data_IF_341347810743
#
_entry.id   IF_341347810743
#
_cell.length_a   1.000
_cell.length_b   1.000
_cell.length_c   1.000
_cell.angle_alpha   90.00
_cell.angle_beta   90.00
_cell.angle_gamma   90.00
#
_symmetry.space_group_name_H-M   'P 1'
#
loop_
_entity.id
_entity.type
_entity.pdbx_description
1 polymer ?
#
# COMPACT_ATOMS: atom_id res chain seq x y z
N UNK A 1 -36.95 3.02 -29.99
CA UNK A 1 -36.42 2.24 -29.08
C UNK A 1 -34.70 2.25 -29.17
N UNK A 2 -34.00 3.04 -28.69
CA UNK A 2 -32.43 3.16 -28.94
C UNK A 2 -31.58 4.19 -28.28
N UNK A 3 -31.80 4.69 -26.92
CA UNK A 3 -31.32 5.42 -26.63
C UNK A 3 -30.60 4.92 -25.11
N UNK A 4 -31.58 3.74 -24.11
CA UNK A 4 -31.30 3.41 -22.75
C UNK A 4 -29.91 2.86 -22.57
N UNK A 5 -29.47 1.80 -23.99
CA UNK A 5 -28.71 0.60 -23.91
C UNK A 5 -27.09 1.25 -23.65
N UNK A 6 -26.54 2.46 -23.91
CA UNK A 6 -25.46 2.93 -24.16
C UNK A 6 -24.95 3.76 -22.67
N UNK A 7 -25.86 4.12 -21.99
CA UNK A 7 -25.76 4.78 -21.11
C UNK A 7 -25.36 3.32 -19.55
N UNK A 8 -25.53 2.52 -19.60
CA UNK A 8 -25.58 1.30 -18.44
C UNK A 8 -24.04 0.67 -18.84
N UNK A 9 -23.70 0.75 -20.32
CA UNK A 9 -21.80 0.00 -20.39
C UNK A 9 -21.28 0.93 -19.82
N UNK A 10 -21.15 2.08 -20.03
CA UNK A 10 -20.57 3.52 -19.13
C UNK A 10 -20.62 3.41 -17.69
N UNK A 11 -21.18 2.87 -16.87
CA UNK A 11 -21.69 2.48 -15.63
C UNK A 11 -20.07 1.75 -15.23
N UNK A 12 -20.02 0.16 -15.90
CA UNK A 12 -19.05 -0.90 -15.41
C UNK A 12 -17.66 -1.00 -15.56
N UNK A 13 -17.24 0.73 -16.00
CA UNK A 13 -15.77 1.01 -15.89
C UNK A 13 -15.40 1.86 -14.82
N UNK A 14 -16.37 2.24 -13.67
CA UNK A 14 -16.07 3.27 -12.64
C UNK A 14 -15.86 2.49 -11.40
N UNK A 15 -15.95 1.60 -11.36
CA UNK A 15 -15.87 0.98 -10.01
C UNK A 15 -14.44 0.40 -9.37
N UNK A 16 -13.43 0.23 -10.28
CA UNK A 16 -12.24 -0.14 -9.92
C UNK A 16 -12.02 1.66 -8.78
N UNK A 17 -12.79 1.86 -7.75
CA UNK A 17 -12.35 2.99 -6.84
C UNK A 17 -10.77 2.33 -6.22
N UNK A 18 -9.43 3.48 -6.31
CA UNK A 18 -8.32 3.02 -6.17
C UNK A 18 -8.36 2.73 -4.77
N UNK A 19 -7.81 1.08 -4.22
CA UNK A 19 -8.40 0.89 -3.48
C UNK A 19 -7.20 1.76 -2.13
N UNK A 20 -6.11 2.40 -3.13
CA UNK A 20 -5.16 3.34 -2.16
C UNK A 20 -5.53 4.93 -1.88
N UNK A 21 -5.50 5.23 -1.32
CA UNK A 21 -5.16 6.89 -1.49
C UNK A 21 -4.39 7.69 -2.49
N UNK A 22 -3.53 7.16 -3.47
CA UNK A 22 -2.30 7.21 -4.35
C UNK A 22 -1.99 6.37 -5.37
N UNK A 23 -1.47 6.62 -6.30
CA UNK A 23 -0.90 5.44 -7.23
C UNK A 23 0.73 6.65 -7.31
N UNK A 24 1.11 4.90 -7.56
CA UNK A 24 2.63 5.36 -7.80
C UNK A 24 3.23 5.83 -8.88
N UNK A 25 2.16 6.37 -9.85
CA UNK A 25 2.83 7.56 -10.72
C UNK A 25 2.40 8.96 -10.13
N UNK A 26 2.06 9.08 -9.04
CA UNK A 26 1.83 10.44 -8.51
C UNK A 26 3.15 10.88 -7.16
N UNK A 27 3.60 9.52 -6.60
CA UNK A 27 4.88 9.22 -6.23
C UNK A 27 6.01 9.34 -6.87
N UNK A 28 6.26 9.08 -8.15
CA UNK A 28 7.36 8.73 -8.73
C UNK A 28 7.58 10.13 -9.39
N UNK A 29 6.41 11.12 -9.86
CA UNK A 29 6.19 12.46 -10.08
C UNK A 29 7.00 13.35 -9.09
N UNK A 30 6.70 12.77 -7.99
CA UNK A 30 7.08 13.72 -6.35
C UNK A 30 8.58 13.84 -6.13
N UNK A 31 8.84 12.29 -7.03
CA UNK A 31 10.52 11.86 -6.55
C UNK A 31 11.23 12.65 -7.39
N UNK A 32 10.59 13.19 -8.74
CA UNK A 32 11.55 14.16 -9.78
C UNK A 32 11.37 15.29 -9.09
N UNK A 33 11.46 16.10 -7.61
CA UNK A 33 10.64 17.40 -7.57
C UNK A 33 10.86 17.31 -6.11
N UNK A 34 9.63 17.68 -5.34
CA UNK A 34 9.94 18.59 -4.03
C UNK A 34 10.12 17.08 -2.71
N UNK A 35 9.73 16.01 -3.08
CA UNK A 35 10.22 14.91 -2.41
C UNK A 35 9.40 14.84 -1.02
N UNK A 36 8.89 15.75 -0.65
CA UNK A 36 7.74 15.99 -0.05
C UNK A 36 6.64 14.84 0.56
N UNK A 37 6.05 14.96 -0.50
CA UNK A 37 4.81 13.98 -0.43
C UNK A 37 5.05 11.94 -1.03
N UNK A 38 6.40 11.68 -1.22
CA UNK A 38 7.20 10.22 -1.38
C UNK A 38 7.68 10.60 0.32
N UNK A 39 8.22 11.03 0.96
CA UNK A 39 8.41 11.17 2.14
C UNK A 39 7.61 11.06 3.26
N UNK A 40 6.23 11.81 2.69
CA UNK A 40 5.50 11.67 3.87
C UNK A 40 4.73 10.20 3.93
N UNK A 41 4.40 10.08 2.54
CA UNK A 41 3.81 8.36 2.31
C UNK A 41 4.63 7.49 3.06
N UNK A 42 5.91 7.47 2.67
CA UNK A 42 6.87 6.38 3.54
C UNK A 42 6.81 5.97 4.51
N UNK A 43 6.67 7.55 5.61
CA UNK A 43 6.84 7.88 7.00
C UNK A 43 4.96 6.90 7.53
N UNK A 44 4.64 7.39 6.65
CA UNK A 44 2.76 6.97 6.95
C UNK A 44 2.79 5.61 7.01
N UNK A 45 3.19 5.18 5.60
CA UNK A 45 3.37 4.07 5.79
C UNK A 45 4.17 2.74 6.54
N UNK A 46 5.06 3.36 7.04
CA UNK A 46 5.87 2.90 8.16
C UNK A 46 5.32 3.30 9.41
N UNK A 47 4.29 3.96 9.91
CA UNK A 47 3.59 3.87 11.05
C UNK A 47 2.48 2.93 10.70
N UNK A 48 1.57 2.78 10.10
CA UNK A 48 1.09 2.19 9.74
C UNK A 48 1.02 1.08 9.44
N UNK A 49 2.20 0.10 9.01
CA UNK A 49 2.98 -0.84 8.53
C UNK A 49 1.65 -1.45 7.59
N UNK A 50 0.96 -0.87 7.03
CA UNK A 50 -0.04 -1.78 5.75
C UNK A 50 -1.15 -2.58 7.10
N UNK A 51 -1.21 -2.14 8.27
CA UNK A 51 -2.13 -2.89 9.19
C UNK A 51 -3.46 -2.40 9.15
N UNK A 52 -3.92 -1.63 8.26
CA UNK A 52 -4.98 -1.23 8.76
C UNK A 52 -6.11 -1.75 7.38
N UNK A 53 -5.07 -1.46 5.96
CA UNK A 53 -5.51 -2.11 5.10
C UNK A 53 -5.65 -4.07 4.75
N UNK A 54 -4.98 -4.70 5.29
CA UNK A 54 -4.58 -5.77 5.36
C UNK A 54 -5.82 -6.40 6.61
N UNK A 55 -5.99 -5.37 7.66
CA UNK A 55 -7.41 -5.70 8.52
C UNK A 55 -8.49 -5.70 8.29
N UNK A 56 -8.51 -4.77 7.49
CA UNK A 56 -9.87 -4.39 6.49
C UNK A 56 -10.54 -5.38 5.54
N UNK A 57 -9.27 -5.75 4.64
CA UNK A 57 -9.57 -6.72 3.26
C UNK A 57 -9.92 -7.68 4.28
N UNK A 58 -8.69 -8.70 5.41
CA UNK A 58 -9.20 -9.64 5.87
C UNK A 58 -10.61 -9.84 6.40
N UNK A 59 -11.16 -8.29 7.58
CA UNK A 59 -12.68 -8.34 7.91
C UNK A 59 -13.60 -8.31 6.92
N UNK A 60 -13.37 -7.98 5.78
CA UNK A 60 -14.48 -8.46 4.55
C UNK A 60 -14.38 -9.57 4.13
N UNK A 61 -13.18 -10.51 3.64
CA UNK A 61 -12.64 -11.87 3.35
C UNK A 61 -13.29 -13.48 4.08
N UNK A 62 -12.92 -13.09 5.55
CA UNK A 62 -13.03 -13.82 6.93
C UNK A 62 -14.50 -13.83 7.31
N UNK A 63 -15.87 -12.28 7.26
CA UNK A 63 -16.63 -12.12 7.76
C UNK A 63 -16.64 -12.29 9.41
N UNK A 64 -15.24 -11.59 10.12
CA UNK A 64 -15.40 -12.41 11.37
C UNK A 64 -16.63 -11.39 11.86
N UNK A 65 -17.33 -12.50 12.76
CA UNK A 65 -19.06 -12.44 13.66
C UNK A 65 -18.68 -11.16 14.71
N UNK A 66 -17.77 -11.22 14.75
CA UNK A 66 -17.46 -10.00 16.38
C UNK A 66 -16.14 -9.52 16.51
N UNK A 67 -17.11 -7.77 16.32
CA UNK A 67 -15.41 -6.60 16.41
C UNK A 67 -15.22 -7.07 17.50
N UNK A 68 -14.98 -7.81 18.75
CA UNK A 68 -14.41 -7.57 19.60
C UNK A 68 -13.09 -8.58 19.78
N UNK A 69 -13.46 -9.39 18.47
CA UNK A 69 -12.13 -10.69 17.78
C UNK A 69 -11.15 -9.32 16.72
N UNK A 70 -11.81 -8.47 16.43
CA UNK A 70 -11.15 -7.56 15.26
C UNK A 70 -10.07 -6.53 16.82
N UNK A 71 -10.33 -6.38 18.12
CA UNK A 71 -9.78 -5.27 18.90
C UNK A 71 -8.53 -5.95 19.76
N UNK A 72 -8.71 -7.55 19.62
CA UNK A 72 -7.81 -8.18 20.58
C UNK A 72 -6.47 -8.23 19.77
N UNK A 73 -5.77 -7.42 21.00
CA UNK A 73 -4.33 -6.92 20.12
C UNK A 73 -3.36 -8.00 20.11
N UNK A 74 -3.52 -9.17 21.03
CA UNK A 74 -3.03 -10.31 20.56
C UNK A 74 -2.85 -11.37 19.44
N UNK A 75 -4.17 -11.90 19.32
CA UNK A 75 -4.93 -12.23 18.40
C UNK A 75 -4.33 -11.02 16.63
N UNK A 76 -4.76 -10.12 17.00
CA UNK A 76 -3.92 -8.98 15.97
C UNK A 76 -2.65 -8.83 15.70
N UNK A 77 -2.04 -8.77 16.68
CA UNK A 77 -0.13 -9.98 16.53
C UNK A 77 -0.02 -10.11 16.01
N UNK A 78 0.13 -11.47 16.11
CA UNK A 78 0.04 -12.77 15.83
C UNK A 78 -0.10 -12.91 14.05
N UNK A 79 -1.24 -12.54 13.89
CA UNK A 79 -1.82 -12.66 12.55
C UNK A 79 -1.32 -11.60 11.46
N UNK A 80 -0.83 -10.68 11.40
CA UNK A 80 -0.64 -9.80 10.45
C UNK A 80 0.85 -10.02 9.72
N UNK A 81 1.98 -11.42 10.43
CA UNK A 81 2.44 -11.73 9.65
C UNK A 81 3.80 -11.22 8.63
N UNK A 82 3.84 -9.66 9.29
CA UNK A 82 4.54 -8.63 8.53
C UNK A 82 6.16 -9.74 8.95
N UNK A 83 7.02 -9.85 8.08
CA UNK A 83 8.16 -10.54 8.43
C UNK A 83 9.30 -9.72 7.49
N UNK A 84 9.32 -8.14 8.21
CA UNK A 84 9.76 -6.74 8.18
C UNK A 84 10.69 -7.01 9.03
N UNK A 85 12.19 -6.14 8.70
CA UNK A 85 13.40 -6.13 9.62
C UNK A 85 14.80 -4.71 8.87
N UNK A 86 13.64 -3.59 9.57
CA UNK A 86 14.14 -2.98 8.84
C UNK A 86 15.67 -2.59 9.68
N UNK A 87 17.08 -2.32 9.23
CA UNK A 87 18.15 -2.62 10.35
C UNK A 87 18.71 -1.15 10.89
N UNK A 88 19.06 -0.88 11.73
CA UNK A 88 18.56 0.28 12.52
C UNK A 88 19.51 1.47 12.26
N UNK A 89 20.26 1.53 11.19
CA UNK A 89 20.82 2.25 10.44
C UNK A 89 20.29 3.16 9.39
N UNK A 90 18.88 2.30 8.46
CA UNK A 90 18.22 2.76 7.46
C UNK A 90 16.68 3.61 8.38
N UNK A 91 17.05 4.77 8.09
CA UNK A 91 16.04 5.87 8.69
C UNK A 91 15.07 6.04 7.59
N UNK A 92 13.69 6.69 7.57
CA UNK A 92 12.53 7.19 7.19
C UNK A 92 13.57 7.80 5.59
N UNK A 93 14.15 8.73 5.71
CA UNK A 93 14.81 9.56 4.89
C UNK A 93 15.57 8.89 3.33
N UNK A 94 16.34 7.62 4.52
CA UNK A 94 16.68 6.87 3.35
C UNK A 94 15.82 5.55 2.57
N UNK A 95 14.84 5.13 3.36
CA UNK A 95 13.44 4.38 2.58
C UNK A 95 13.24 5.33 1.53
N UNK A 96 13.04 6.63 1.75
CA UNK A 96 12.10 7.31 0.51
C UNK A 96 13.54 7.38 -0.23
N UNK A 97 14.15 7.61 -0.52
CA UNK A 97 15.24 7.49 -1.16
C UNK A 97 15.64 5.76 -1.92
N UNK A 98 15.59 4.99 -1.29
CA UNK A 98 15.30 4.37 -1.70
C UNK A 98 14.25 3.51 -3.02
N UNK A 99 12.84 4.11 -2.23
CA UNK A 99 11.90 3.87 -2.68
C UNK A 99 11.55 4.54 -4.30
N UNK A 100 12.03 6.40 -4.07
CA UNK A 100 12.28 6.58 -5.27
C UNK A 100 13.20 6.14 -6.15
N UNK A 101 15.15 5.51 -5.97
CA UNK A 101 15.60 4.66 -7.11
C UNK A 101 14.49 3.71 -7.34
N UNK A 102 13.81 2.80 -6.47
CA UNK A 102 13.00 1.58 -7.27
C UNK A 102 11.70 2.61 -8.30
N UNK A 103 11.05 3.09 -7.96
CA UNK A 103 9.91 4.01 -8.76
C UNK A 103 10.49 4.45 -10.09
N UNK A 104 11.78 5.07 -10.14
CA UNK A 104 12.50 4.93 -11.04
C UNK A 104 13.06 4.54 -12.29
N UNK A 105 13.18 3.58 -11.74
CA UNK A 105 13.91 2.53 -12.16
C UNK A 105 12.36 1.52 -13.02
N UNK A 106 11.16 1.83 -12.39
CA UNK A 106 10.36 0.66 -12.44
C UNK A 106 9.24 2.15 -13.15
N UNK A 107 9.08 2.52 -13.97
CA UNK A 107 8.44 3.75 -14.53
C UNK A 107 6.81 3.13 -15.13
N UNK A 108 7.10 1.91 -15.45
CA UNK A 108 5.66 0.81 -15.81
C UNK A 108 4.72 0.63 -14.41
N UNK A 109 5.13 0.88 -13.67
CA UNK A 109 4.35 0.65 -12.17
C UNK A 109 3.19 1.96 -12.09
N UNK A 110 3.64 3.27 -13.16
CA UNK A 110 2.86 4.46 -12.69
C UNK A 110 1.22 4.40 -12.34
N UNK A 111 0.32 3.21 -13.27
CA UNK A 111 -0.94 2.99 -12.88
C UNK A 111 -1.21 2.06 -11.76
N UNK A 112 -0.27 1.43 -10.83
CA UNK A 112 -0.25 0.36 -9.88
C UNK A 112 -0.12 1.02 -8.37
N UNK A 113 -1.43 0.67 -7.81
CA UNK A 113 -1.66 1.37 -6.59
C UNK A 113 -0.07 1.44 -5.16
N UNK A 114 -0.10 2.87 -4.79
CA UNK A 114 1.16 2.92 -3.71
C UNK A 114 1.24 2.05 -3.25
N UNK A 115 -0.01 1.38 -2.42
CA UNK A 115 0.19 0.65 -1.31
C UNK A 115 0.77 -0.89 -1.91
N UNK A 116 0.63 -1.38 -3.13
CA UNK A 116 1.00 -2.73 -3.66
C UNK A 116 2.56 -2.47 -4.03
N UNK A 117 2.94 -1.25 -4.62
CA UNK A 117 3.95 -1.01 -4.82
C UNK A 117 5.14 -0.95 -3.68
N UNK A 118 4.79 -0.33 -2.60
CA UNK A 118 5.66 -0.02 -1.78
C UNK A 118 5.40 -1.41 -0.42
N UNK A 119 4.90 -1.81 -0.72
CA UNK A 119 4.40 -3.42 0.37
C UNK A 119 5.77 -4.26 -0.52
N UNK A 120 5.75 -4.50 -2.11
CA UNK A 120 6.34 -5.06 -2.94
C UNK A 120 7.85 -4.96 -2.66
N UNK A 121 8.38 -3.44 -2.79
CA UNK A 121 9.29 -2.84 -2.44
C UNK A 121 9.81 -3.22 -1.34
N UNK A 122 9.09 -3.67 0.21
CA UNK A 122 9.87 -3.36 1.11
C UNK A 122 9.99 -4.75 1.29
N UNK A 123 8.84 -5.61 0.80
CA UNK A 123 9.11 -7.03 0.72
C UNK A 123 10.71 -7.39 0.36
N UNK A 124 11.13 -6.78 -0.62
CA UNK A 124 12.56 -7.38 -1.26
C UNK A 124 13.55 -6.45 -0.76
N UNK A 125 13.32 -5.60 0.16
CA UNK A 125 14.69 -5.16 1.07
C UNK A 125 14.47 -5.10 2.06
N UNK A 126 13.80 -5.62 3.11
CA UNK A 126 13.52 -6.00 4.19
C UNK A 126 13.14 -6.85 4.70
N UNK A 127 13.15 -7.89 5.14
CA UNK A 127 12.98 -9.76 4.77
C UNK A 127 13.80 -9.56 6.04
N UNK A 128 13.03 -10.13 7.32
CA UNK A 128 14.00 -10.43 8.69
C UNK A 128 14.24 -12.13 8.10
N UNK A 129 15.46 -11.93 8.24
CA UNK A 129 16.35 -13.38 8.61
C UNK A 129 15.85 -14.27 9.41
N UNK A 130 15.31 -15.51 8.80
CA UNK A 130 14.51 -16.80 9.50
C UNK A 130 15.68 -17.04 10.15
N UNK A 131 16.34 -16.71 11.89
CA UNK A 131 16.60 -17.98 12.82
C UNK A 131 15.81 -18.75 13.41
#
# INVERSE_FOLDING_TARGET
MSSIAVATLLAVIASKSPAGFSDAGRLLADCGGSRQFVSGYVIGWLDKWNRDELVARRGIAESIPNARAMTNWAYFGDSVGVNMCIPPQIDAAKISDMFCDFLNRNPTLKDVPAEEVMSTFAGLNFLCDTK
#
